data_IF_538882443611
#
_entry.id   IF_538882443611
#
_cell.length_a   1.000
_cell.length_b   1.000
_cell.length_c   1.000
_cell.angle_alpha   90.00
_cell.angle_beta   90.00
_cell.angle_gamma   90.00
#
_symmetry.space_group_name_H-M   'P 1'
#
loop_
_entity.id
_entity.type
_entity.pdbx_description
1 polymer ?
#
# COMPACT_ATOMS: atom_id res chain seq x y z
N UNK A 1 -1.91 14.15 8.98
CA UNK A 1 -1.70 13.76 10.61
C UNK A 1 -3.47 13.20 10.73
N UNK A 2 -3.00 12.23 11.60
CA UNK A 2 -4.30 11.48 12.06
C UNK A 2 -5.22 12.49 12.73
N UNK A 3 -6.61 12.76 12.64
CA UNK A 3 -7.84 13.23 13.65
C UNK A 3 -7.48 12.69 15.08
N UNK A 4 -7.30 13.59 16.31
CA UNK A 4 -7.39 13.24 17.46
C UNK A 4 -5.51 12.95 17.99
N UNK A 5 -5.12 11.88 17.34
CA UNK A 5 -3.65 11.53 17.75
C UNK A 5 -2.49 12.36 16.94
N UNK A 6 -2.72 13.18 15.86
CA UNK A 6 -1.13 14.07 15.81
C UNK A 6 -0.68 13.08 14.35
N UNK A 7 0.77 12.99 14.72
CA UNK A 7 1.94 12.20 14.04
C UNK A 7 1.92 11.15 13.97
N UNK A 8 0.87 10.15 14.53
CA UNK A 8 0.91 8.68 15.21
C UNK A 8 0.99 7.75 13.76
N UNK A 9 1.43 8.39 12.83
CA UNK A 9 1.69 7.16 11.84
C UNK A 9 3.56 7.90 11.19
N UNK A 10 4.17 8.46 11.78
CA UNK A 10 5.44 9.00 12.11
C UNK A 10 5.50 9.63 10.60
N UNK A 11 4.73 10.57 9.83
CA UNK A 11 5.23 11.03 9.07
C UNK A 11 6.00 12.70 9.02
N UNK A 12 6.11 13.22 10.48
CA UNK A 12 7.41 14.14 10.71
C UNK A 12 8.48 13.40 10.29
N UNK A 13 8.85 12.03 10.43
CA UNK A 13 10.24 11.53 10.42
C UNK A 13 10.39 11.06 8.81
N UNK A 14 9.19 10.74 8.56
CA UNK A 14 9.34 10.55 6.83
C UNK A 14 9.65 11.62 5.94
N UNK A 15 8.90 13.03 6.58
CA UNK A 15 9.65 14.37 5.66
C UNK A 15 11.11 14.34 5.94
N UNK A 16 11.44 14.52 7.61
CA UNK A 16 12.71 14.73 8.19
C UNK A 16 14.22 13.78 6.97
N UNK A 17 13.29 12.58 6.73
CA UNK A 17 14.50 11.39 6.07
C UNK A 17 14.57 12.39 4.59
N UNK A 18 13.24 12.44 4.38
CA UNK A 18 13.49 12.71 2.47
C UNK A 18 14.03 13.75 2.40
N UNK A 19 13.87 15.21 3.50
CA UNK A 19 14.62 16.48 3.21
C UNK A 19 16.04 16.22 3.61
N UNK A 20 16.56 15.47 4.58
CA UNK A 20 17.62 15.09 4.56
C UNK A 20 18.49 14.62 4.05
N UNK A 21 17.57 13.24 3.01
CA UNK A 21 18.08 12.85 1.55
C UNK A 21 18.54 13.80 0.19
N UNK A 22 17.05 14.50 0.19
CA UNK A 22 17.42 14.86 -0.90
C UNK A 22 18.45 16.45 -0.85
N UNK A 23 18.49 17.11 -0.21
CA UNK A 23 20.11 18.01 0.46
C UNK A 23 21.13 17.21 -0.12
N UNK A 24 21.37 15.94 1.34
CA UNK A 24 22.62 15.75 1.12
C UNK A 24 23.03 15.31 -0.44
N UNK A 25 21.80 14.65 -1.69
CA UNK A 25 21.91 14.66 -2.66
C UNK A 25 22.06 15.57 -3.58
N UNK A 26 21.60 16.69 -3.46
CA UNK A 26 22.02 18.10 -3.93
C UNK A 26 23.43 18.37 -3.59
N UNK A 27 23.67 18.73 -2.49
CA UNK A 27 24.61 19.14 -1.92
C UNK A 27 25.83 18.33 -2.63
N UNK A 28 26.17 16.93 -2.88
CA UNK A 28 26.87 16.18 -3.35
C UNK A 28 27.33 16.12 -5.31
N UNK A 29 25.80 16.44 -5.65
CA UNK A 29 25.78 17.00 -7.39
C UNK A 29 26.23 18.56 -7.61
N UNK A 30 26.05 19.35 -6.38
CA UNK A 30 26.79 20.60 -6.32
C UNK A 30 28.60 20.52 -6.26
N UNK A 31 29.01 19.65 -6.02
CA UNK A 31 30.52 19.17 -6.11
C UNK A 31 30.99 18.11 -7.15
N UNK A 32 29.57 17.66 -8.08
CA UNK A 32 30.17 16.95 -9.11
C UNK A 32 29.57 17.18 -10.36
N UNK A 33 29.75 18.69 -10.94
CA UNK A 33 28.73 18.71 -12.17
C UNK A 33 29.39 18.40 -13.35
N UNK A 34 30.21 17.23 -13.48
CA UNK A 34 29.85 16.47 -14.31
C UNK A 34 29.09 15.20 -14.35
N UNK A 35 28.23 15.38 -13.40
CA UNK A 35 27.17 14.41 -12.96
C UNK A 35 25.59 14.65 -13.79
N UNK A 36 25.13 14.54 -14.78
CA UNK A 36 24.08 14.86 -15.00
C UNK A 36 22.71 14.35 -14.59
N UNK A 37 22.21 15.31 -14.23
CA UNK A 37 20.56 15.05 -13.96
C UNK A 37 20.35 16.23 -12.28
N UNK A 38 19.07 15.84 -12.00
CA UNK A 38 18.33 16.48 -10.82
C UNK A 38 18.09 15.73 -9.67
N UNK A 39 17.40 16.43 -8.60
CA UNK A 39 16.81 15.87 -7.54
C UNK A 39 15.48 16.71 -7.24
N UNK A 40 14.40 16.27 -7.08
CA UNK A 40 13.31 16.80 -7.35
C UNK A 40 12.53 16.35 -5.87
N UNK A 41 11.71 17.04 -4.67
CA UNK A 41 11.58 16.68 -3.33
C UNK A 41 10.08 17.34 -3.68
N UNK A 42 8.97 15.96 -3.48
CA UNK A 42 7.55 16.28 -3.52
C UNK A 42 6.79 16.17 -2.18
N UNK A 43 6.56 17.61 -1.61
CA UNK A 43 5.42 17.79 -0.71
C UNK A 43 4.27 16.76 -0.77
N UNK A 44 3.89 15.69 -0.57
CA UNK A 44 2.48 15.08 -0.26
C UNK A 44 1.22 14.51 0.46
N UNK A 45 0.41 15.57 0.55
CA UNK A 45 -0.28 15.71 1.77
C UNK A 45 -1.21 14.55 1.50
N UNK A 46 -1.97 13.77 2.60
CA UNK A 46 -3.34 13.55 2.52
C UNK A 46 -2.91 12.05 2.43
N UNK A 47 -1.80 11.15 2.57
CA UNK A 47 -1.58 9.74 2.38
C UNK A 47 -2.30 8.95 2.89
N UNK A 48 -3.08 9.09 4.44
CA UNK A 48 -3.95 8.79 4.91
C UNK A 48 -5.30 8.27 4.40
N UNK A 49 -5.60 8.75 3.20
CA UNK A 49 -6.95 8.34 2.65
C UNK A 49 -7.55 8.93 1.79
N UNK A 50 -6.89 10.34 1.16
CA UNK A 50 -7.00 11.00 0.54
C UNK A 50 -6.18 10.99 -1.23
N UNK A 51 -5.33 10.05 -0.83
CA UNK A 51 -4.31 10.00 -2.27
C UNK A 51 -3.39 10.74 -2.79
N UNK A 52 -2.91 11.81 -1.97
CA UNK A 52 -1.95 13.11 -2.63
C UNK A 52 -1.29 12.56 -3.78
N UNK A 53 -0.20 11.46 -3.43
CA UNK A 53 0.64 11.07 -4.48
C UNK A 53 -0.23 10.69 -6.01
N UNK A 54 -1.04 10.21 -5.85
CA UNK A 54 -1.93 9.59 -6.59
C UNK A 54 -2.32 11.09 -7.92
N UNK A 55 -2.97 12.07 -7.11
CA UNK A 55 -3.25 13.02 -7.24
C UNK A 55 -2.07 13.92 -8.02
N UNK A 56 -1.40 14.03 -7.55
CA UNK A 56 0.12 14.62 -7.89
C UNK A 56 0.40 13.72 -9.75
N UNK A 57 0.64 12.71 -9.46
CA UNK A 57 0.34 11.81 -10.63
C UNK A 57 -0.24 12.31 -11.21
N UNK A 58 -1.53 11.65 -11.24
CA UNK A 58 -2.33 12.20 -12.22
C UNK A 58 -2.75 13.57 -12.83
N UNK A 59 -2.21 14.49 -12.39
CA UNK A 59 -1.60 15.90 -12.55
C UNK A 59 -0.38 16.38 -12.99
N UNK A 60 0.27 15.19 -13.69
CA UNK A 60 1.74 14.94 -14.30
C UNK A 60 2.78 15.76 -13.62
N UNK A 61 2.63 15.71 -12.40
CA UNK A 61 3.82 16.38 -12.01
C UNK A 61 5.13 16.00 -11.80
N UNK A 62 5.09 14.53 -11.69
CA UNK A 62 6.15 13.60 -12.28
C UNK A 62 6.85 13.64 -13.43
N UNK A 63 6.04 13.76 -14.60
CA UNK A 63 5.86 13.69 -15.80
C UNK A 63 6.63 15.05 -16.38
N UNK A 64 5.83 15.92 -15.60
CA UNK A 64 6.88 17.20 -15.95
C UNK A 64 8.27 17.64 -15.32
N UNK A 65 8.74 16.67 -14.50
CA UNK A 65 10.12 16.97 -14.03
C UNK A 65 10.76 16.03 -14.82
N UNK A 66 10.24 14.88 -15.60
CA UNK A 66 10.86 13.67 -15.86
C UNK A 66 11.51 12.47 -14.79
N UNK A 67 10.75 12.52 -13.96
CA UNK A 67 11.12 11.37 -12.86
C UNK A 67 11.24 10.48 -13.45
N UNK A 68 12.91 9.64 -13.24
CA UNK A 68 13.15 8.42 -13.71
C UNK A 68 12.81 7.32 -12.38
N UNK A 69 12.98 7.59 -11.29
CA UNK A 69 12.72 6.89 -9.80
C UNK A 69 12.02 7.39 -8.59
N UNK A 70 11.61 6.73 -7.69
CA UNK A 70 11.06 7.25 -6.20
C UNK A 70 11.72 6.97 -5.03
N UNK A 71 12.02 7.68 -4.28
CA UNK A 71 12.65 7.02 -2.66
C UNK A 71 11.87 7.68 -1.79
N UNK A 72 11.01 6.56 -0.84
CA UNK A 72 10.32 7.05 0.66
C UNK A 72 10.88 6.03 1.26
N UNK A 73 10.44 6.61 2.83
CA UNK A 73 10.65 5.68 3.54
C UNK A 73 9.52 5.56 4.88
N UNK A 74 10.15 4.89 5.61
CA UNK A 74 8.44 5.04 6.51
C UNK A 74 9.08 4.00 7.46
N UNK A 75 8.68 4.95 9.12
CA UNK A 75 9.00 4.45 10.25
C UNK A 75 7.66 3.42 10.84
N UNK A 76 8.14 2.62 11.59
CA UNK A 76 7.42 1.98 12.52
C UNK A 76 8.39 0.86 13.48
N UNK A 77 7.88 -0.09 14.18
CA UNK A 77 8.38 -0.45 15.33
C UNK A 77 8.80 -1.97 15.11
N UNK A 78 9.00 -2.25 13.49
CA UNK A 78 9.49 -3.84 13.12
C UNK A 78 10.85 -3.35 12.47
N UNK A 79 11.58 -4.45 12.13
CA UNK A 79 12.87 -4.63 11.84
C UNK A 79 12.83 -3.78 10.47
N UNK A 80 14.45 -3.23 10.63
CA UNK A 80 14.22 -2.20 8.92
C UNK A 80 14.37 -3.34 8.24
N UNK A 81 14.10 -2.41 7.16
CA UNK A 81 13.65 -3.08 5.96
C UNK A 81 14.04 -2.60 4.60
N UNK A 82 14.94 -2.47 3.45
CA UNK A 82 14.84 -1.75 2.35
C UNK A 82 13.65 -2.55 1.47
N UNK A 83 13.20 -3.30 1.67
CA UNK A 83 12.41 -4.45 0.33
C UNK A 83 10.64 -3.89 0.99
N UNK A 84 10.08 -3.08 1.42
CA UNK A 84 8.96 -3.17 2.01
C UNK A 84 8.00 -3.08 0.73
N UNK A 85 7.31 -3.80 1.83
CA UNK A 85 5.92 -3.92 0.43
C UNK A 85 4.57 -3.73 1.20
N UNK A 86 4.10 -3.00 0.95
CA UNK A 86 2.34 -2.95 1.27
C UNK A 86 0.90 -3.99 0.70
N UNK A 87 -0.24 -3.79 1.21
CA UNK A 87 -1.19 -4.24 0.74
C UNK A 87 -2.02 -3.58 -0.19
N UNK A 88 -2.32 -4.14 -1.12
CA UNK A 88 -3.23 -3.04 -1.59
C UNK A 88 -5.09 -2.96 -1.16
N UNK A 89 -5.80 -1.98 -1.51
CA UNK A 89 -7.28 -2.21 -0.92
C UNK A 89 -8.15 -1.72 -2.05
N UNK A 90 -9.31 -1.62 -2.30
CA UNK A 90 -10.61 -0.47 -2.62
C UNK A 90 -11.30 -0.77 -1.36
N UNK A 91 -11.87 0.57 -1.12
CA UNK A 91 -13.07 0.67 -0.22
C UNK A 91 -14.39 1.17 -1.06
N UNK A 92 -15.63 0.90 -0.94
CA UNK A 92 -16.59 0.80 -1.78
C UNK A 92 -18.26 1.16 -0.76
N UNK A 93 -19.41 1.70 -1.53
CA UNK A 93 -20.35 1.72 -0.89
C UNK A 93 -21.21 0.67 -1.60
N UNK A 94 -21.72 0.17 -1.00
CA UNK A 94 -23.03 -0.83 -1.28
C UNK A 94 -24.51 -0.18 -1.09
N UNK A 95 -25.25 -0.03 -2.12
CA UNK A 95 -26.86 0.60 -2.12
C UNK A 95 -27.36 -0.64 -2.34
N UNK A 96 -28.85 -0.58 -1.87
CA UNK A 96 -29.94 -1.47 -2.47
C UNK A 96 -31.04 -0.44 -2.19
N UNK A 97 -31.79 -0.67 -3.52
CA UNK A 97 -33.11 0.04 -3.85
C UNK A 97 -34.30 -0.74 -4.07
N UNK A 98 -34.92 -0.98 -3.42
CA UNK A 98 -36.62 -2.08 -3.11
C UNK A 98 -37.56 -0.89 -3.65
N UNK A 99 -38.45 -1.74 -2.73
CA UNK A 99 -39.76 -0.93 -2.63
C UNK A 99 -40.36 -1.55 -1.64
N UNK A 100 -40.89 -0.29 -0.55
CA UNK A 100 -41.91 -0.42 0.37
C UNK A 100 -43.52 -0.80 0.64
N UNK A 101 -43.66 -1.30 1.05
CA UNK A 101 -45.06 -2.44 1.28
C UNK A 101 -45.44 -2.45 2.94
N UNK A 102 -46.67 -2.75 2.94
CA UNK A 102 -46.50 -3.19 4.84
C UNK A 102 -46.38 -4.38 5.02
N UNK A 103 -45.75 -4.73 5.69
CA UNK A 103 -44.88 -5.90 5.96
C UNK A 103 -45.74 -7.09 6.00
N UNK A 104 -46.85 -6.94 6.88
CA UNK A 104 -48.33 -7.60 7.79
C UNK A 104 -49.29 -8.15 6.64
N UNK A 105 -49.75 -6.74 6.00
CA UNK A 105 -51.08 -6.61 5.04
C UNK A 105 -51.24 -6.45 3.48
N UNK A 106 -49.41 -6.73 2.56
CA UNK A 106 -49.18 -6.92 1.57
C UNK A 106 -47.72 -6.87 1.14
N UNK A 107 -46.91 -7.83 1.73
CA UNK A 107 -45.60 -8.00 1.45
C UNK A 107 -45.45 -8.36 -0.11
N UNK A 108 -46.19 -8.85 -0.51
CA UNK A 108 -45.90 -9.70 -2.14
C UNK A 108 -45.94 -8.37 -3.17
N UNK A 109 -46.45 -7.22 -2.57
CA UNK A 109 -46.24 -5.96 -3.27
C UNK A 109 -44.76 -5.75 -3.04
N UNK A 110 -44.04 -5.60 -2.00
CA UNK A 110 -42.75 -5.13 -1.94
C UNK A 110 -41.28 -5.52 -2.25
N UNK A 111 -40.48 -4.75 -2.51
CA UNK A 111 -39.03 -5.51 -2.79
C UNK A 111 -38.02 -4.93 -1.25
N UNK A 112 -37.19 -6.07 -0.99
CA UNK A 112 -36.76 -6.07 0.52
C UNK A 112 -35.64 -5.93 0.46
N UNK A 113 -35.09 -4.41 0.65
CA UNK A 113 -33.73 -4.05 0.40
C UNK A 113 -32.94 -4.86 1.24
N UNK A 114 -32.93 -4.57 2.59
CA UNK A 114 -32.21 -5.42 3.93
C UNK A 114 -31.82 -6.93 3.17
N UNK A 115 -33.11 -7.47 3.10
CA UNK A 115 -32.93 -8.67 2.89
C UNK A 115 -31.58 -9.07 1.63
N UNK A 116 -31.67 -8.69 0.74
CA UNK A 116 -30.83 -8.44 -0.14
C UNK A 116 -29.40 -8.22 0.37
N UNK A 117 -28.91 -7.08 1.29
CA UNK A 117 -28.25 -6.85 1.67
C UNK A 117 -27.50 -8.00 2.73
N UNK A 118 -28.28 -8.75 3.50
CA UNK A 118 -28.26 -9.41 4.50
C UNK A 118 -27.86 -10.83 3.86
N UNK A 119 -28.64 -11.27 2.62
CA UNK A 119 -28.29 -12.13 1.49
C UNK A 119 -26.52 -12.23 1.22
N UNK A 120 -26.38 -10.73 0.36
CA UNK A 120 -24.84 -10.77 0.20
C UNK A 120 -23.97 -10.88 1.22
N UNK A 121 -24.15 -10.50 2.59
CA UNK A 121 -23.62 -10.90 4.17
C UNK A 121 -23.28 -12.18 4.09
N UNK A 122 -24.57 -12.81 4.50
CA UNK A 122 -24.15 -14.53 3.90
C UNK A 122 -23.39 -15.04 3.00
N UNK A 123 -23.78 -14.04 1.88
CA UNK A 123 -22.74 -15.07 0.65
C UNK A 123 -21.25 -14.74 1.06
N UNK A 124 -21.17 -13.51 1.38
CA UNK A 124 -19.37 -13.18 1.37
C UNK A 124 -19.14 -13.99 3.11
N UNK A 125 -20.02 -13.92 4.01
CA UNK A 125 -19.21 -15.42 5.20
C UNK A 125 -18.86 -16.53 4.80
N UNK A 126 -19.77 -16.53 3.69
CA UNK A 126 -19.45 -18.09 2.97
C UNK A 126 -18.61 -18.25 2.44
N UNK A 127 -18.02 -17.20 1.51
CA UNK A 127 -16.51 -17.13 0.94
C UNK A 127 -15.55 -16.65 1.32
N UNK A 128 -15.26 -17.02 2.83
CA UNK A 128 -14.36 -16.74 3.58
C UNK A 128 -13.64 -17.72 3.53
N UNK A 129 -14.21 -18.96 3.27
CA UNK A 129 -13.48 -19.80 3.63
C UNK A 129 -12.57 -20.26 2.02
N UNK A 130 -12.65 -19.67 0.96
CA UNK A 130 -12.34 -19.54 -0.58
C UNK A 130 -11.11 -18.44 -0.84
N UNK A 131 -11.06 -17.73 0.63
CA UNK A 131 -10.08 -17.08 0.76
C UNK A 131 -8.66 -17.08 0.66
N UNK A 132 -7.38 -16.51 0.22
CA UNK A 132 -6.23 -16.77 0.17
C UNK A 132 -5.85 -16.45 1.11
N UNK A 133 -4.48 -16.85 1.81
CA UNK A 133 -3.87 -16.30 3.25
C UNK A 133 -3.65 -14.56 2.75
N UNK A 134 -4.01 -13.94 3.48
CA UNK A 134 -3.64 -11.85 3.22
C UNK A 134 -4.85 -11.63 2.59
N UNK A 135 -5.81 -12.29 1.89
CA UNK A 135 -7.13 -11.36 1.60
C UNK A 135 -8.26 -10.94 3.00
N UNK A 136 -8.65 -9.79 2.52
CA UNK A 136 -9.40 -9.19 4.23
C UNK A 136 -10.48 -8.45 3.25
N UNK A 137 -11.63 -9.17 3.82
CA UNK A 137 -13.01 -8.75 4.03
C UNK A 137 -13.51 -7.91 4.95
N UNK A 138 -13.90 -6.75 4.73
CA UNK A 138 -14.48 -6.07 6.30
C UNK A 138 -15.40 -5.21 5.56
N UNK A 139 -16.40 -4.93 6.23
CA UNK A 139 -17.42 -3.72 6.45
C UNK A 139 -18.33 -3.92 7.54
N UNK A 140 -19.47 -3.00 7.29
CA UNK A 140 -20.54 -2.56 8.54
C UNK A 140 -21.61 -2.28 7.41
N UNK A 141 -23.15 -2.22 8.05
CA UNK A 141 -24.30 -1.57 7.46
C UNK A 141 -24.19 -0.27 8.41
N UNK A 142 -24.36 0.62 7.09
CA UNK A 142 -24.82 1.72 7.45
C UNK A 142 -26.27 2.19 7.57
N UNK A 143 -27.23 1.43 7.08
CA UNK A 143 -28.71 1.56 6.78
C UNK A 143 -28.86 0.40 6.66
N UNK A 144 -30.00 -0.09 7.45
CA UNK A 144 -30.66 -1.79 8.01
C UNK A 144 -31.91 -1.07 7.55
N UNK A 145 -32.48 -0.56 7.18
CA UNK A 145 -33.95 -0.02 6.90
C UNK A 145 -34.88 0.64 7.87
N UNK A 146 -36.14 1.27 8.08
CA UNK A 146 -36.46 1.96 8.47
C UNK A 146 -37.07 1.66 10.12
N UNK A 147 -38.43 0.89 9.82
CA UNK A 147 -39.10 0.02 10.89
C UNK A 147 -39.77 -1.73 10.56
N UNK A 148 -39.87 -2.54 11.05
CA UNK A 148 -39.92 -3.35 10.91
C UNK A 148 -41.39 -3.74 10.50
N UNK A 149 -42.90 -3.04 10.88
CA UNK A 149 -43.72 -3.04 10.10
C UNK A 149 -44.03 -2.53 8.43
N UNK A 150 -42.69 -2.56 7.35
CA UNK A 150 -42.64 -1.62 6.22
C UNK A 150 -41.56 -2.50 5.50
N UNK A 151 -41.75 -3.20 4.59
CA UNK A 151 -40.46 -3.61 3.81
C UNK A 151 -39.45 -2.58 3.18
N UNK A 152 -38.27 -2.59 3.65
CA UNK A 152 -36.93 -2.17 3.13
C UNK A 152 -37.05 -1.86 1.62
N UNK A 153 -37.05 -0.46 1.53
CA UNK A 153 -37.06 0.28 0.65
C UNK A 153 -35.76 0.58 -0.05
N UNK A 154 -34.75 1.04 1.08
CA UNK A 154 -33.47 1.08 1.04
C UNK A 154 -32.12 0.44 1.95
N UNK A 155 -31.27 -0.12 1.67
CA UNK A 155 -30.47 -0.40 2.50
C UNK A 155 -28.80 -0.08 1.95
N UNK A 156 -27.69 -0.10 3.26
CA UNK A 156 -26.75 0.14 2.70
C UNK A 156 -25.78 0.10 3.51
N UNK A 157 -24.16 -0.50 3.15
CA UNK A 157 -23.53 -0.73 4.10
C UNK A 157 -22.15 0.05 3.35
N UNK A 158 -20.63 0.10 3.71
CA UNK A 158 -19.19 0.24 3.66
C UNK A 158 -18.50 -0.94 3.71
N UNK A 159 -17.94 -0.96 2.58
CA UNK A 159 -16.63 -2.66 2.90
C UNK A 159 -15.57 -1.65 2.12
N UNK A 160 -14.64 -2.76 2.75
CA UNK A 160 -12.96 -2.80 2.33
C UNK A 160 -12.84 -4.08 2.21
N UNK A 161 -12.03 -4.35 0.75
CA UNK A 161 -11.30 -5.48 0.29
C UNK A 161 -9.53 -5.08 0.18
N UNK A 162 -9.18 -5.93 0.77
CA UNK A 162 -7.25 -5.88 0.52
C UNK A 162 -6.98 -7.32 0.32
N UNK A 163 -5.97 -7.16 -0.20
CA UNK A 163 -5.07 -8.37 -0.97
C UNK A 163 -3.30 -7.80 -0.62
N UNK A 164 -3.11 -9.10 -0.73
CA UNK A 164 -1.24 -9.01 -0.64
C UNK A 164 -0.90 -7.96 -2.54
N UNK A 165 -1.68 -8.11 -3.23
CA UNK A 165 -1.09 -7.49 -4.49
C UNK A 165 -2.40 -6.97 -5.48
N UNK A 166 -2.37 -6.09 -6.21
CA UNK A 166 -3.78 -5.58 -6.92
C UNK A 166 -4.00 -6.30 -7.79
N UNK A 167 -3.36 -7.60 -8.80
CA UNK A 167 -3.96 -8.46 -9.59
C UNK A 167 -4.58 -9.54 -8.23
N UNK A 168 -4.56 -10.09 -7.38
CA UNK A 168 -4.86 -10.31 -6.09
C UNK A 168 -6.20 -9.82 -6.08
N UNK A 169 -6.16 -8.80 -5.23
CA UNK A 169 -7.18 -7.68 -5.13
C UNK A 169 -8.36 -7.27 -6.32
N UNK A 170 -7.80 -7.84 -7.29
CA UNK A 170 -8.99 -7.43 -8.68
C UNK A 170 -10.19 -8.77 -8.35
N UNK A 171 -9.00 -9.94 -8.36
CA UNK A 171 -9.71 -11.51 -7.79
C UNK A 171 -10.80 -11.50 -6.97
N UNK A 172 -10.23 -10.77 -6.10
CA UNK A 172 -11.06 -10.94 -4.67
C UNK A 172 -12.26 -10.12 -4.96
N UNK A 173 -11.75 -8.92 -5.74
CA UNK A 173 -13.15 -7.84 -5.54
C UNK A 173 -14.27 -8.31 -6.22
N UNK A 174 -13.80 -8.91 -7.63
CA UNK A 174 -14.95 -9.91 -8.35
C UNK A 174 -15.94 -11.10 -7.26
N UNK A 175 -14.78 -11.77 -6.57
CA UNK A 175 -15.57 -12.78 -6.00
C UNK A 175 -16.87 -11.97 -5.09
N UNK A 176 -16.48 -10.88 -4.39
CA UNK A 176 -17.28 -10.22 -3.60
C UNK A 176 -18.50 -9.50 -4.25
N UNK A 177 -17.79 -8.74 -5.47
CA UNK A 177 -19.08 -8.52 -6.41
C UNK A 177 -20.21 -9.08 -6.63
N UNK A 178 -19.65 -10.57 -6.78
CA UNK A 178 -20.57 -11.58 -6.98
C UNK A 178 -21.84 -11.66 -5.74
N UNK A 179 -21.16 -11.80 -4.51
CA UNK A 179 -21.81 -12.04 -3.62
C UNK A 179 -22.96 -10.97 -3.06
N UNK A 180 -22.17 -9.57 -3.72
CA UNK A 180 -23.78 -8.26 -3.89
C UNK A 180 -24.88 -8.55 -4.95
N UNK A 181 -24.51 -9.01 -6.20
CA UNK A 181 -25.11 -9.59 -7.16
C UNK A 181 -26.05 -10.06 -6.63
N UNK A 182 -25.58 -11.21 -6.02
CA UNK A 182 -26.55 -12.88 -5.69
C UNK A 182 -27.76 -11.87 -4.69
N UNK A 183 -27.61 -11.44 -3.96
CA UNK A 183 -28.44 -10.40 -3.02
C UNK A 183 -29.50 -9.39 -3.83
N UNK A 184 -29.06 -8.70 -4.71
CA UNK A 184 -30.03 -7.98 -5.97
C UNK A 184 -30.86 -8.95 -6.72
N UNK A 185 -30.37 -10.29 -7.26
CA UNK A 185 -30.90 -11.21 -7.94
C UNK A 185 -31.61 -11.99 -6.90
N UNK A 186 -31.17 -12.11 -5.85
CA UNK A 186 -33.03 -13.14 -4.84
C UNK A 186 -33.35 -11.91 -4.67
N UNK A 187 -33.51 -11.08 -4.52
CA UNK A 187 -34.77 -10.10 -4.28
C UNK A 187 -35.51 -9.54 -5.15
N UNK A 188 -35.10 -9.40 -6.17
CA UNK A 188 -35.13 -7.93 -7.15
C UNK A 188 -34.68 -6.76 -6.87
N UNK A 189 -34.17 -6.44 -5.76
CA UNK A 189 -33.21 -4.75 -5.66
C UNK A 189 -32.21 -4.63 -6.76
N UNK A 190 -32.45 -3.15 -6.69
CA UNK A 190 -31.58 -2.76 -7.65
C UNK A 190 -30.14 -2.51 -6.44
N UNK A 191 -29.35 -3.05 -6.94
CA UNK A 191 -27.98 -2.89 -6.42
C UNK A 191 -27.10 -1.44 -7.26
N UNK A 192 -26.88 -0.45 -6.36
CA UNK A 192 -25.25 -0.02 -7.04
C UNK A 192 -24.17 0.19 -6.38
N UNK A 193 -22.97 0.14 -6.78
CA UNK A 193 -21.79 -0.03 -6.22
C UNK A 193 -21.05 1.06 -6.31
N UNK A 194 -20.06 1.82 -5.03
CA UNK A 194 -19.47 3.38 -5.78
C UNK A 194 -18.37 2.91 -5.03
N UNK A 195 -17.18 3.30 -5.17
CA UNK A 195 -16.01 2.96 -5.24
C UNK A 195 -15.72 4.62 -4.38
N UNK A 196 -15.42 4.64 -3.10
CA UNK A 196 -14.97 5.40 -2.38
C UNK A 196 -13.25 5.58 -2.25
N UNK A 197 -12.46 4.87 -2.26
CA UNK A 197 -11.12 4.63 -2.48
C UNK A 197 -10.30 3.85 -2.81
N UNK A 198 -9.17 3.91 -3.19
CA UNK A 198 -7.96 2.52 -3.74
C UNK A 198 -6.64 2.36 -3.90
N UNK A 199 -5.79 2.17 -2.97
CA UNK A 199 -4.51 1.92 -3.11
C UNK A 199 -4.27 0.30 -4.06
N UNK A 200 -2.90 0.78 -4.70
CA UNK A 200 -2.21 -0.67 -4.87
C UNK A 200 -1.43 -1.13 -4.20
N UNK A 201 -0.65 -2.33 -4.47
CA UNK A 201 0.29 -2.75 -3.11
C UNK A 201 1.68 -2.07 -3.77
N UNK A 202 2.82 -1.89 -2.96
CA UNK A 202 3.80 -1.67 -3.30
C UNK A 202 4.97 -2.48 -3.48
N UNK A 203 5.33 -2.09 -5.03
CA UNK A 203 6.41 -2.98 -5.43
C UNK A 203 7.76 -2.52 -5.13
N UNK A 204 8.67 -3.06 -4.14
CA UNK A 204 9.80 -2.29 -4.21
C UNK A 204 10.89 -2.49 -5.23
N UNK A 205 11.56 -1.92 -5.88
CA UNK A 205 12.63 -2.06 -6.58
C UNK A 205 13.97 -3.00 -6.42
N UNK A 206 14.32 -4.39 -6.29
CA UNK A 206 15.45 -4.80 -5.53
C UNK A 206 16.67 -4.45 -6.27
N UNK A 207 16.89 -3.93 -7.24
CA UNK A 207 18.17 -3.35 -7.06
C UNK A 207 18.41 -2.18 -6.42
N UNK A 208 17.17 -0.69 -6.08
CA UNK A 208 17.60 0.01 -5.55
C UNK A 208 17.75 -0.32 -3.87
N UNK A 209 16.66 -1.65 -3.62
CA UNK A 209 16.83 -1.78 -2.03
C UNK A 209 18.42 -2.89 -1.88
N UNK A 210 18.59 -3.44 -2.64
CA UNK A 210 20.51 -3.92 -2.83
C UNK A 210 21.64 -2.55 -2.75
N UNK A 211 21.39 -1.42 -3.45
CA UNK A 211 22.02 -0.41 -2.93
C UNK A 211 21.66 0.61 -1.37
N UNK A 212 20.94 0.36 -1.25
CA UNK A 212 19.98 0.76 0.03
C UNK A 212 20.58 -0.26 1.46
N UNK A 213 20.56 -1.66 1.43
CA UNK A 213 21.09 -2.12 2.24
C UNK A 213 22.54 -2.41 2.38
N UNK A 214 23.24 -2.01 1.05
CA UNK A 214 24.66 -1.61 1.33
C UNK A 214 25.06 -0.54 2.11
N UNK A 215 24.07 0.68 2.02
CA UNK A 215 24.72 1.59 2.42
C UNK A 215 24.26 2.03 3.85
N UNK A 216 22.93 1.18 4.59
CA UNK A 216 22.09 1.14 5.60
C UNK A 216 23.35 0.27 6.48
N UNK A 217 23.54 -0.72 6.10
CA UNK A 217 25.03 -1.65 7.12
C UNK A 217 26.10 -1.54 7.18
N UNK A 218 26.69 -0.37 6.36
CA UNK A 218 27.97 0.71 6.36
C UNK A 218 27.68 1.33 7.67
N UNK A 219 26.50 2.11 7.63
CA UNK A 219 26.25 3.15 8.84
C UNK A 219 25.49 2.71 9.81
N UNK A 220 25.39 1.29 10.07
CA UNK A 220 24.87 0.33 11.01
C UNK A 220 26.18 -0.09 12.11
N UNK A 221 26.36 0.17 13.78
CA UNK A 221 27.37 0.03 14.29
C UNK A 221 27.53 -1.56 13.98
N UNK A 222 28.76 -1.70 14.64
CA UNK A 222 30.08 -2.87 14.71
C UNK A 222 29.30 -4.03 14.96
N UNK A 223 28.74 -3.90 16.04
CA UNK A 223 27.93 -5.08 16.90
C UNK A 223 26.40 -5.65 15.99
N UNK A 224 26.07 -5.63 14.64
CA UNK A 224 25.60 -6.08 13.86
C UNK A 224 23.50 -5.69 14.08
N UNK A 225 23.52 -5.18 15.52
CA UNK A 225 22.07 -4.92 15.42
C UNK A 225 21.43 -3.88 14.54
N UNK A 226 20.15 -3.95 14.32
CA UNK A 226 19.64 -3.42 13.13
C UNK A 226 20.07 -3.43 11.48
N UNK A 227 21.12 -4.11 11.63
CA UNK A 227 21.26 -4.80 9.33
C UNK A 227 20.03 -5.23 9.23
N UNK A 228 20.01 -5.27 7.76
CA UNK A 228 19.47 -5.47 6.73
C UNK A 228 19.50 -6.62 6.47
N UNK A 229 19.24 -8.03 6.35
CA UNK A 229 19.42 -9.02 5.55
C UNK A 229 20.08 -9.15 3.95
N UNK A 230 21.45 -9.28 3.77
CA UNK A 230 21.72 -9.09 2.48
C UNK A 230 21.01 -10.27 1.52
N UNK A 231 20.44 -10.93 1.88
CA UNK A 231 19.48 -11.71 1.07
C UNK A 231 18.37 -11.06 1.14
N UNK A 232 18.03 -10.33 -0.49
CA UNK A 232 16.39 -10.15 -0.95
C UNK A 232 15.45 -10.63 -0.23
N UNK A 233 15.41 -11.89 -0.77
CA UNK A 233 14.06 -12.49 -0.39
C UNK A 233 13.72 -12.89 1.13
N UNK A 234 14.61 -12.59 2.27
CA UNK A 234 14.63 -12.74 3.68
C UNK A 234 14.10 -10.90 4.15
N UNK A 235 14.71 -10.28 3.18
CA UNK A 235 13.87 -8.85 3.49
C UNK A 235 13.31 -8.42 3.01
N UNK A 236 13.23 -8.83 2.35
CA UNK A 236 11.43 -8.90 1.45
C UNK A 236 10.08 -9.28 2.03
N UNK A 237 10.56 -10.57 2.96
CA UNK A 237 9.60 -11.39 3.35
C UNK A 237 9.54 -10.73 4.97
N UNK A 238 10.41 -9.94 6.15
CA UNK A 238 10.24 -9.21 6.57
C UNK A 238 9.46 -7.75 6.63
N UNK A 239 10.01 -7.29 5.35
CA UNK A 239 9.11 -5.97 4.43
C UNK A 239 8.00 -5.81 4.48
N UNK A 240 7.45 -7.44 3.94
CA UNK A 240 5.70 -7.52 4.20
C UNK A 240 4.92 -6.55 5.24
N UNK A 241 4.17 -5.42 5.11
CA UNK A 241 3.04 -5.52 5.59
C UNK A 241 1.55 -5.23 5.18
N UNK A 242 0.13 -5.82 5.96
CA UNK A 242 -1.12 -5.37 5.70
C UNK A 242 -1.05 -3.49 5.85
N UNK A 243 -0.27 -2.94 5.79
CA UNK A 243 -0.18 -1.01 5.48
C UNK A 243 -0.76 -1.08 4.23
N UNK A 244 -1.60 0.17 3.86
CA UNK A 244 -1.69 0.44 2.13
C UNK A 244 -1.23 2.37 2.49
N UNK A 245 -0.18 2.11 1.38
CA UNK A 245 0.11 3.90 0.99
C UNK A 245 -0.41 4.20 -0.33
N UNK A 246 -0.42 5.31 -0.37
CA UNK A 246 -0.40 5.38 -1.82
C UNK A 246 0.99 5.94 -2.43
N UNK A 247 1.50 5.35 -2.01
CA UNK A 247 3.25 4.50 -2.78
C UNK A 247 2.95 3.60 -3.53
N UNK A 248 2.26 3.00 -3.22
CA UNK A 248 1.89 2.06 -4.45
C UNK A 248 1.40 2.28 -5.24
N UNK A 249 0.83 2.83 -5.86
CA UNK A 249 0.51 3.99 -7.34
C UNK A 249 1.53 4.49 -7.78
N UNK A 250 2.60 5.13 -7.14
CA UNK A 250 3.83 5.45 -7.77
C UNK A 250 4.58 4.28 -8.10
N UNK A 251 4.92 3.28 -7.36
CA UNK A 251 5.24 1.99 -7.72
C UNK A 251 5.07 1.42 -8.92
N UNK A 252 3.72 1.45 -9.44
CA UNK A 252 3.27 0.86 -10.88
C UNK A 252 3.71 1.92 -11.64
N UNK A 253 3.49 3.34 -11.42
CA UNK A 253 3.83 4.14 -12.37
C UNK A 253 5.56 4.46 -12.91
N UNK A 254 6.74 3.76 -12.18
CA UNK A 254 7.76 4.19 -12.10
C UNK A 254 8.58 3.48 -10.94
N UNK A 255 10.08 3.01 -10.95
CA UNK A 255 10.79 2.26 -10.19
C UNK A 255 10.84 3.38 -8.72
N UNK A 256 10.42 2.65 -7.96
CA UNK A 256 9.89 2.65 -6.20
C UNK A 256 10.48 2.23 -5.40
N UNK A 257 11.35 2.80 -4.16
CA UNK A 257 11.89 2.20 -3.35
C UNK A 257 11.11 2.66 -2.00
N UNK A 258 10.90 2.23 -1.37
CA UNK A 258 9.83 2.07 -0.21
C UNK A 258 10.93 1.64 1.06
N UNK A 259 11.68 1.94 1.82
CA UNK A 259 12.35 1.64 3.09
C UNK A 259 11.49 1.56 4.58
N UNK A 260 11.24 0.37 5.15
CA UNK A 260 10.75 0.65 6.65
C UNK A 260 12.03 0.51 7.58
N UNK A 261 12.01 1.39 8.79
CA UNK A 261 12.54 1.48 9.51
C UNK A 261 12.22 1.59 11.08
N UNK A 262 12.89 1.23 11.72
CA UNK A 262 12.58 1.21 13.32
C UNK A 262 12.65 2.19 13.69
N UNK A 263 11.65 2.71 14.91
CA UNK A 263 12.03 3.36 16.06
C UNK A 263 11.08 2.81 17.32
N UNK A 264 12.22 3.51 18.51
CA UNK A 264 11.45 3.14 19.86
C UNK A 264 9.88 2.71 19.68
N UNK A 265 8.99 2.06 20.16
CA UNK A 265 7.58 1.86 20.50
C UNK A 265 7.16 3.03 21.23
N UNK A 266 5.60 2.96 21.56
CA UNK A 266 5.10 3.39 22.60
C UNK A 266 4.85 3.03 23.65
N UNK A 267 4.63 3.85 24.75
CA UNK A 267 5.49 2.91 26.53
C UNK A 267 4.56 1.60 26.37
N UNK A 268 3.30 1.12 25.90
CA UNK A 268 2.68 0.18 25.63
C UNK A 268 2.85 -0.86 24.79
N UNK A 269 4.35 -0.51 24.38
CA UNK A 269 4.90 -1.72 22.79
C UNK A 269 3.93 -0.97 21.75
N UNK A 270 3.30 -0.37 21.66
CA UNK A 270 2.51 0.23 20.72
C UNK A 270 2.98 0.84 18.97
N UNK A 271 2.56 0.35 17.91
CA UNK A 271 3.26 1.01 16.66
C UNK A 271 2.57 2.27 16.26
N UNK A 272 2.29 2.33 14.37
CA UNK A 272 1.48 3.31 13.89
C UNK A 272 -0.23 3.15 14.44
N UNK A 273 -0.71 4.27 14.36
CA UNK A 273 -1.87 5.01 14.22
C UNK A 273 -2.06 4.89 16.00
N UNK A 274 -1.13 4.80 16.83
CA UNK A 274 -1.28 4.80 18.35
C UNK A 274 -0.64 6.50 18.78
N UNK A 275 -1.62 6.74 19.62
CA UNK A 275 -0.82 8.17 20.63
C UNK A 275 0.28 8.39 20.96
N UNK A 276 0.81 6.87 21.56
CA UNK A 276 1.85 6.74 22.29
C UNK A 276 3.05 6.68 21.28
N UNK A 277 2.83 6.21 19.83
CA UNK A 277 3.83 6.18 19.13
C UNK A 277 3.97 7.86 18.07
N UNK A 278 2.95 8.42 18.68
CA UNK A 278 3.27 10.14 17.87
C UNK A 278 4.32 10.77 19.14
N UNK A 279 3.70 10.25 20.54
CA UNK A 279 4.93 10.74 21.40
C UNK A 279 6.13 9.84 21.07
N UNK A 280 6.50 8.80 20.82
CA UNK A 280 7.69 8.44 20.26
C UNK A 280 8.37 8.55 19.00
N UNK A 281 8.04 9.25 18.08
CA UNK A 281 7.92 9.88 16.90
C UNK A 281 7.77 11.40 16.90
N UNK A 282 8.19 11.93 18.21
CA UNK A 282 8.66 13.12 18.49
C UNK A 282 9.96 13.33 19.04
N UNK A 283 10.56 12.09 19.62
CA UNK A 283 11.52 11.94 20.43
C UNK A 283 12.98 12.00 19.13
N UNK A 284 13.87 12.99 20.05
CA UNK A 284 15.15 13.04 19.39
C UNK A 284 15.86 11.75 19.12
N UNK A 285 15.38 11.02 19.88
CA UNK A 285 16.22 9.37 18.96
C UNK A 285 15.55 8.99 17.77
N UNK A 286 13.90 8.91 18.00
CA UNK A 286 13.35 8.88 15.86
C UNK A 286 13.71 9.97 15.39
N UNK A 287 14.02 11.06 15.75
CA UNK A 287 14.50 12.30 14.70
C UNK A 287 16.39 11.65 14.08
N UNK A 288 17.01 11.35 15.14
CA UNK A 288 18.75 11.15 14.42
C UNK A 288 18.82 9.72 13.90
N UNK A 289 17.68 8.85 13.75
CA UNK A 289 17.67 8.11 13.08
C UNK A 289 16.95 7.97 11.81
N UNK A 290 16.13 8.78 11.57
CA UNK A 290 15.14 9.46 10.02
C UNK A 290 16.36 10.35 9.59
N UNK A 291 17.35 11.23 10.55
CA UNK A 291 18.33 11.55 9.73
C UNK A 291 19.36 10.24 9.44
N UNK A 292 19.93 9.35 9.76
CA UNK A 292 20.59 8.03 9.48
C UNK A 292 19.69 7.60 7.99
N UNK A 293 18.35 7.64 8.35
CA UNK A 293 17.52 6.73 6.90
C UNK A 293 18.00 7.98 5.66
N UNK A 294 17.65 9.01 5.82
CA UNK A 294 18.31 10.09 5.19
C UNK A 294 19.55 9.67 4.25
N UNK A 295 20.61 9.82 5.09
CA UNK A 295 21.87 8.97 4.78
C UNK A 295 21.54 8.17 3.66
N UNK A 296 21.07 6.93 3.86
CA UNK A 296 21.08 5.82 3.28
C UNK A 296 19.99 6.15 2.37
N UNK A 297 19.14 7.20 1.77
CA UNK A 297 18.16 7.47 0.67
C UNK A 297 19.24 8.18 -0.03
N UNK A 298 20.09 8.79 0.52
CA UNK A 298 21.05 9.87 -0.49
C UNK A 298 21.72 8.64 -1.09
N UNK A 299 22.96 7.96 -0.81
CA UNK A 299 23.54 7.15 -0.93
C UNK A 299 22.99 6.24 -1.96
N UNK A 300 21.63 5.90 -2.17
CA UNK A 300 21.02 5.49 -3.10
C UNK A 300 20.96 6.34 -4.30
N UNK A 301 20.72 7.53 -3.84
CA UNK A 301 20.36 8.48 -5.18
C UNK A 301 21.93 8.85 -5.73
N UNK A 302 22.91 8.68 -5.02
CA UNK A 302 24.74 9.44 -5.50
C UNK A 302 24.69 7.37 -6.22
N UNK A 303 24.25 6.92 -5.44
CA UNK A 303 24.60 4.90 -6.29
C UNK A 303 23.84 5.28 -7.59
N UNK A 304 22.39 5.50 -8.00
CA UNK A 304 22.16 5.64 -9.33
C UNK A 304 23.00 6.79 -10.24
N UNK A 305 23.36 7.95 -9.91
CA UNK A 305 24.40 8.95 -10.43
C UNK A 305 25.59 8.38 -10.63
N UNK A 306 26.59 7.64 -9.91
CA UNK A 306 27.92 6.96 -10.21
C UNK A 306 28.35 5.97 -10.56
N UNK A 307 27.05 4.58 -10.52
CA UNK A 307 27.39 3.87 -10.88
C UNK A 307 27.12 3.13 -12.38
N UNK A 308 27.63 3.19 -13.00
CA UNK A 308 27.63 3.24 -14.54
C UNK A 308 26.57 1.68 -14.44
N UNK A 309 25.59 2.09 -15.53
CA UNK A 309 24.56 0.77 -15.96
C UNK A 309 23.33 0.89 -14.41
N UNK A 310 23.47 1.28 -13.20
CA UNK A 310 22.22 0.63 -12.31
C UNK A 310 21.10 1.36 -12.61
N UNK A 311 21.06 2.71 -13.47
CA UNK A 311 19.69 3.14 -13.84
C UNK A 311 18.74 2.08 -14.92
N UNK A 312 20.10 1.88 -15.16
CA UNK A 312 18.95 0.42 -16.55
C UNK A 312 18.60 -1.25 -15.89
N UNK A 313 19.52 -1.42 -14.92
CA UNK A 313 19.04 -2.11 -14.35
C UNK A 313 18.10 -2.05 -13.48
N UNK A 314 17.74 -1.01 -12.56
CA UNK A 314 16.50 -0.89 -12.00
C UNK A 314 15.43 -0.51 -12.51
N UNK A 315 15.17 0.07 -14.26
CA UNK A 315 14.12 0.37 -15.27
C UNK A 315 13.85 -1.13 -15.90
N UNK A 316 14.60 -1.55 -15.75
CA UNK A 316 14.72 -3.38 -16.46
C UNK A 316 13.70 -4.32 -15.54
N UNK A 317 14.55 -4.44 -14.20
CA UNK A 317 13.69 -4.90 -12.95
C UNK A 317 12.09 -4.56 -13.11
N UNK A 318 12.04 -2.48 -12.95
CA UNK A 318 10.30 -2.49 -12.80
C UNK A 318 9.59 -3.22 -14.04
N UNK A 319 10.17 -3.19 -15.56
CA UNK A 319 9.11 -3.14 -15.87
C UNK A 319 8.98 -4.57 -16.05
N UNK A 320 9.85 -6.02 -15.85
CA UNK A 320 9.73 -7.10 -15.40
C UNK A 320 8.54 -7.32 -14.37
N UNK A 321 8.85 -6.66 -12.85
CA UNK A 321 8.11 -6.93 -11.94
C UNK A 321 6.48 -6.13 -12.56
N UNK A 322 6.05 -5.33 -13.39
CA UNK A 322 5.33 -4.67 -13.97
C UNK A 322 4.64 -6.17 -15.23
N UNK A 323 5.28 -6.31 -15.24
CA UNK A 323 4.66 -7.49 -16.69
C UNK A 323 5.15 -6.84 -18.07
N UNK A 324 5.90 -6.21 -18.01
CA UNK A 324 5.84 -5.32 -19.23
C UNK A 324 6.70 -5.41 -20.65
N UNK A 325 7.48 -6.74 -19.82
CA UNK A 325 8.69 -7.52 -20.52
C UNK A 325 7.76 -8.22 -21.58
N UNK A 326 7.95 -8.11 -23.28
CA UNK A 326 7.29 -8.59 -24.42
C UNK A 326 7.99 -10.71 -23.78
N UNK A 327 7.24 -11.36 -23.46
CA UNK A 327 7.57 -12.99 -23.42
C UNK A 327 8.94 -12.99 -24.46
N UNK A 328 10.07 -13.30 -24.20
CA UNK A 328 10.74 -13.98 -24.99
C UNK A 328 10.47 -15.65 -24.92
N UNK A 329 10.18 -16.30 -26.00
CA UNK A 329 9.87 -17.10 -26.01
C UNK A 329 10.68 -18.39 -26.01
N UNK A 330 11.30 -18.36 -25.08
CA UNK A 330 12.64 -19.04 -24.49
C UNK A 330 12.29 -20.80 -25.10
N UNK A 331 12.31 -21.00 -26.09
CA UNK A 331 12.96 -22.59 -26.72
C UNK A 331 14.07 -23.11 -26.04
N UNK A 332 13.46 -23.87 -25.07
CA UNK A 332 14.61 -24.87 -24.23
C UNK A 332 14.99 -25.15 -23.24
N UNK A 333 15.10 -25.47 -22.31
CA UNK A 333 15.19 -26.86 -21.89
C UNK A 333 14.13 -27.41 -20.23
N UNK A 334 13.90 -28.56 -20.67
CA UNK A 334 13.06 -28.81 -19.89
C UNK A 334 14.21 -29.32 -18.86
N UNK A 335 15.01 -29.18 -18.02
CA UNK A 335 15.50 -30.41 -16.74
C UNK A 335 14.16 -30.26 -15.37
N UNK A 336 13.45 -31.75 -16.27
CA UNK A 336 12.78 -32.02 -14.51
C UNK A 336 13.45 -32.85 -13.57
N UNK A 337 13.65 -32.48 -12.48
CA UNK A 337 13.92 -32.65 -11.27
C UNK A 337 12.80 -32.92 -9.96
N UNK A 338 12.12 -34.17 -9.56
CA UNK A 338 11.66 -34.43 -9.23
C UNK A 338 11.85 -35.33 -8.00
N UNK A 339 11.91 -34.52 -6.65
CA UNK A 339 11.87 -35.38 -5.35
C UNK A 339 11.19 -35.50 -4.45
N UNK A 340 10.17 -36.75 -4.29
CA UNK A 340 8.98 -36.90 -3.13
C UNK A 340 9.31 -37.74 -1.72
N UNK A 341 9.25 -37.22 -0.95
CA UNK A 341 9.17 -38.26 0.45
C UNK A 341 7.62 -38.62 -0.41
#
# INVERSE_FOLDING_TARGET
CLPGIGHACGHNLIASASVAGALATALYLSHHPSLPGKIVLYGTPAEEGGGGKIRLLRAGAYAAHGVDLNLISHPGIVADTSLMRTSAYTSFSVEYFGREAHAAANPWLGINALDALVTAYTALSALRQQTMPGDVIQGNITSGGARPNIIHAYAAGDFVVRADSQARLAELRAQVQRCFEAGALATGAKLKVTETGSYKDHVPNRPLGRSYTRAWNTLSTKDGKGKIPLDEDVDEIRGRTMASTDQGDISYAMPSLSVGFAIPPGEGGQGPHNPEFAAAAGTREAYEISLKVGKGLAAVAVDVFTKEGLLEEVKRAWRRDMGMEEKVDDVRTRGLLSWWI
#
